data_IF_145088841562
#
_entry.id   IF_145088841562
#
_cell.length_a   1.000
_cell.length_b   1.000
_cell.length_c   1.000
_cell.angle_alpha   90.00
_cell.angle_beta   90.00
_cell.angle_gamma   90.00
#
_symmetry.space_group_name_H-M   'P 1'
#
loop_
_entity.id
_entity.type
_entity.pdbx_description
1 polymer ?
#
# COMPACT_ATOMS: atom_id res chain seq x y z
N UNK A 1 0.43 11.03 0.92
CA UNK A 1 -0.67 11.42 1.26
C UNK A 1 -1.87 9.93 2.06
N UNK A 2 -1.99 9.13 1.38
CA UNK A 2 -3.19 8.04 1.78
C UNK A 2 -2.62 7.47 3.31
N UNK A 3 -1.68 7.30 3.83
CA UNK A 3 -0.69 6.87 5.23
C UNK A 3 -1.10 7.78 6.13
N UNK A 4 -0.99 9.37 5.39
CA UNK A 4 -1.53 10.58 6.37
C UNK A 4 -2.94 11.00 6.68
N UNK A 5 -3.54 10.32 5.86
CA UNK A 5 -5.26 10.08 6.22
C UNK A 5 -5.88 8.93 7.67
N UNK A 6 -4.35 8.11 7.61
CA UNK A 6 -4.60 7.19 8.24
C UNK A 6 -4.73 7.55 9.76
N UNK A 7 -4.21 8.97 10.05
CA UNK A 7 -4.08 9.59 11.39
C UNK A 7 -5.10 10.73 11.59
N UNK A 8 -6.14 10.95 10.65
CA UNK A 8 -7.36 11.68 10.91
C UNK A 8 -8.60 10.83 10.99
N UNK A 9 -8.14 9.31 10.39
CA UNK A 9 -9.09 8.01 10.70
C UNK A 9 -8.89 7.93 12.02
N UNK A 10 -7.79 7.67 12.86
CA UNK A 10 -7.90 7.41 14.35
C UNK A 10 -8.23 8.44 15.24
N UNK A 11 -8.08 9.56 14.68
CA UNK A 11 -8.94 10.70 15.44
C UNK A 11 -9.59 11.11 15.38
N UNK A 12 -10.73 9.92 14.71
CA UNK A 12 -12.02 10.47 14.34
C UNK A 12 -12.92 9.50 15.14
N UNK A 13 -12.01 8.36 15.66
CA UNK A 13 -12.96 7.47 16.86
C UNK A 13 -13.09 8.22 18.34
N UNK A 14 -12.57 9.08 18.29
CA UNK A 14 -13.03 10.12 19.32
C UNK A 14 -14.30 11.32 19.46
N UNK A 15 -14.62 11.78 18.18
CA UNK A 15 -15.29 12.97 17.60
C UNK A 15 -16.61 11.78 17.77
N UNK A 16 -17.84 12.69 17.93
CA UNK A 16 -18.90 12.37 17.31
C UNK A 16 -19.26 11.72 16.35
N UNK A 17 -20.22 10.54 16.30
CA UNK A 17 -21.10 10.16 14.76
C UNK A 17 -22.38 10.36 14.91
N UNK A 18 -22.93 11.27 14.21
CA UNK A 18 -24.12 11.20 13.42
C UNK A 18 -24.89 10.50 12.67
N UNK A 19 -25.83 10.05 12.89
CA UNK A 19 -26.48 9.37 11.32
C UNK A 19 -27.92 9.41 11.57
N UNK A 20 -28.36 9.67 10.72
CA UNK A 20 -29.64 9.65 10.21
C UNK A 20 -30.24 8.07 9.42
N UNK A 21 -31.42 7.64 9.86
CA UNK A 21 -31.86 6.65 9.40
C UNK A 21 -33.63 7.01 8.93
N UNK A 22 -33.59 6.64 8.04
CA UNK A 22 -35.21 6.18 7.36
C UNK A 22 -35.61 5.12 7.33
N UNK A 23 -37.06 4.61 7.72
CA UNK A 23 -37.38 3.20 7.99
C UNK A 23 -39.15 3.64 7.15
N UNK A 24 -39.29 2.41 6.76
CA UNK A 24 -40.68 2.00 6.25
C UNK A 24 -41.25 0.98 6.15
N UNK A 25 -41.99 0.22 7.20
CA UNK A 25 -42.61 -0.90 7.73
C UNK A 25 -44.19 -1.12 7.37
N UNK A 26 -44.42 -2.19 6.39
CA UNK A 26 -45.51 -2.88 6.50
C UNK A 26 -45.49 -4.08 7.67
N UNK A 27 -46.09 -4.36 8.23
CA UNK A 27 -46.50 -5.57 9.22
C UNK A 27 -48.56 -5.60 9.21
N UNK A 28 -48.30 -7.03 8.93
CA UNK A 28 -49.08 -7.76 9.30
C UNK A 28 -49.36 -8.26 10.43
N UNK A 29 -50.71 -8.39 11.45
CA UNK A 29 -50.33 -8.52 12.70
C UNK A 29 -51.97 -9.19 12.73
N UNK A 30 -51.83 -10.79 13.12
CA UNK A 30 -52.69 -11.43 13.38
C UNK A 30 -53.14 -11.77 15.00
N UNK A 31 -54.23 -10.72 15.37
CA UNK A 31 -54.24 -10.72 16.66
C UNK A 31 -55.14 -11.87 16.91
N UNK A 32 -54.92 -12.80 17.39
CA UNK A 32 -55.50 -13.95 17.80
C UNK A 32 -55.91 -13.91 19.57
N UNK A 33 -57.69 -13.54 19.81
CA UNK A 33 -57.70 -13.85 21.39
C UNK A 33 -57.01 -12.57 22.40
N UNK A 34 -56.69 -11.38 22.05
CA UNK A 34 -56.57 -10.08 23.06
C UNK A 34 -57.56 -10.00 24.18
N UNK A 35 -57.11 -10.56 25.75
CA UNK A 35 -58.08 -10.24 26.76
C UNK A 35 -57.60 -8.22 26.96
N UNK A 36 -58.57 -7.89 26.43
CA UNK A 36 -58.23 -6.43 26.74
C UNK A 36 -59.65 -6.28 28.35
N UNK A 37 -59.21 -5.46 29.56
CA UNK A 37 -60.63 -5.63 30.40
C UNK A 37 -61.66 -5.04 29.96
N UNK A 38 -61.95 -4.32 28.45
CA UNK A 38 -62.95 -3.89 28.13
C UNK A 38 -63.82 -5.32 27.29
N UNK A 39 -63.56 -6.10 26.88
CA UNK A 39 -64.04 -7.34 25.97
C UNK A 39 -63.14 -7.75 25.06
N UNK A 40 -63.68 -9.15 24.73
CA UNK A 40 -63.21 -10.39 23.40
C UNK A 40 -63.49 -8.92 22.41
N UNK A 41 -61.41 -8.62 22.12
CA UNK A 41 -61.84 -8.23 20.38
C UNK A 41 -61.86 -9.48 20.01
N UNK A 42 -62.55 -9.94 18.61
CA UNK A 42 -62.46 -10.74 17.25
C UNK A 42 -61.37 -11.09 16.86
N UNK A 43 -60.24 -11.64 16.40
CA UNK A 43 -59.50 -12.33 15.65
C UNK A 43 -59.38 -11.17 14.35
N UNK A 44 -58.87 -9.99 14.46
CA UNK A 44 -58.61 -9.64 13.07
C UNK A 44 -57.37 -9.29 12.47
N UNK A 45 -57.27 -9.39 11.09
CA UNK A 45 -56.08 -9.48 10.59
C UNK A 45 -55.98 -7.72 10.57
N UNK A 46 -54.48 -7.44 10.98
CA UNK A 46 -54.38 -5.99 11.02
C UNK A 46 -52.99 -5.36 10.04
N UNK A 47 -53.19 -4.98 8.93
CA UNK A 47 -52.01 -4.29 8.19
C UNK A 47 -51.72 -2.66 8.80
N UNK A 48 -50.92 -2.90 9.40
CA UNK A 48 -50.28 -1.39 10.04
C UNK A 48 -49.28 -1.29 9.18
N UNK A 49 -49.34 0.62 8.98
CA UNK A 49 -48.08 0.81 8.02
C UNK A 49 -47.69 1.90 8.44
N UNK A 50 -46.27 2.01 8.87
CA UNK A 50 -45.23 2.27 9.69
C UNK A 50 -44.51 3.18 9.02
N UNK A 51 -44.00 4.29 9.24
CA UNK A 51 -43.15 5.13 8.96
C UNK A 51 -42.23 5.57 9.90
N UNK A 52 -40.56 5.88 9.55
CA UNK A 52 -40.05 6.61 11.10
C UNK A 52 -38.50 6.68 10.09
N UNK A 53 -38.38 8.05 11.20
CA UNK A 53 -37.06 9.02 11.23
C UNK A 53 -36.42 9.17 12.35
N UNK A 54 -35.27 8.20 12.43
CA UNK A 54 -34.47 8.20 13.37
C UNK A 54 -32.67 9.49 13.24
N UNK A 55 -32.57 9.95 13.98
CA UNK A 55 -31.40 11.22 13.79
C UNK A 55 -30.33 10.76 15.57
N UNK A 56 -29.81 9.97 15.13
CA UNK A 56 -28.95 9.32 16.80
C UNK A 56 -27.20 10.22 16.43
N UNK A 57 -27.17 10.45 17.47
CA UNK A 57 -25.84 10.67 17.83
C UNK A 57 -24.91 9.95 19.08
N UNK A 58 -23.81 9.67 18.85
CA UNK A 58 -23.43 8.68 19.53
C UNK A 58 -21.45 9.29 19.52
N UNK A 59 -21.05 10.01 20.95
CA UNK A 59 -20.29 10.15 21.15
C UNK A 59 -19.39 9.48 22.42
N UNK A 60 -17.95 8.94 21.73
CA UNK A 60 -17.19 8.25 22.65
C UNK A 60 -16.90 9.28 23.80
N UNK A 61 -16.88 8.86 25.15
CA UNK A 61 -16.19 8.87 25.64
C UNK A 61 -15.24 9.03 26.87
N UNK A 62 -14.96 7.49 26.47
CA UNK A 62 -14.26 6.54 27.17
C UNK A 62 -14.27 5.33 26.42
N UNK A 63 -12.97 5.01 25.55
CA UNK A 63 -12.95 3.80 24.56
C UNK A 63 -11.73 3.47 24.28
N UNK A 64 -10.85 2.26 25.33
CA UNK A 64 -9.55 2.40 25.60
C UNK A 64 -8.90 1.76 23.89
N UNK A 65 -9.82 0.92 23.14
CA UNK A 65 -9.56 0.87 22.23
C UNK A 65 -9.76 1.74 20.85
N UNK A 66 -9.91 3.00 20.76
CA UNK A 66 -9.78 4.60 20.04
C UNK A 66 -8.72 5.20 20.61
N UNK A 67 -7.96 4.91 21.76
CA UNK A 67 -6.61 5.50 22.35
C UNK A 67 -5.50 4.75 21.69
N UNK A 68 -5.64 3.45 21.49
CA UNK A 68 -4.50 2.44 20.98
C UNK A 68 -4.48 2.32 19.21
N UNK A 69 -5.80 2.73 18.58
CA UNK A 69 -5.87 2.78 17.22
C UNK A 69 -5.12 4.31 16.99
N UNK A 70 -5.44 5.31 17.86
CA UNK A 70 -4.53 6.70 17.31
C UNK A 70 -3.25 6.71 17.47
N UNK A 71 -2.89 5.77 18.89
CA UNK A 71 -1.33 5.52 18.74
C UNK A 71 -0.90 4.95 17.62
N UNK A 72 -1.35 3.78 17.18
CA UNK A 72 -1.39 2.66 15.76
C UNK A 72 -1.11 3.73 14.59
N UNK A 73 -2.19 4.48 14.17
CA UNK A 73 -1.93 5.25 13.16
C UNK A 73 -1.17 6.05 13.20
N UNK A 74 -0.36 6.57 14.43
CA UNK A 74 1.03 7.60 14.68
C UNK A 74 2.32 6.65 13.97
N UNK A 75 1.99 5.30 14.32
CA UNK A 75 3.32 4.81 14.28
C UNK A 75 3.23 3.73 12.11
N UNK A 76 1.96 4.04 11.75
CA UNK A 76 1.70 3.78 10.58
C UNK A 76 2.04 4.78 9.91
N UNK A 77 2.01 6.14 9.94
CA UNK A 77 2.57 7.00 9.14
C UNK A 77 4.12 7.23 9.04
N UNK A 78 4.66 7.23 10.51
CA UNK A 78 5.87 7.23 10.71
C UNK A 78 6.48 5.79 9.57
N UNK A 79 6.03 4.66 9.88
CA UNK A 79 6.53 3.57 8.90
C UNK A 79 6.21 4.01 7.33
N UNK A 80 5.06 4.74 6.78
CA UNK A 80 5.00 5.02 5.92
C UNK A 80 5.59 5.91 5.23
N UNK A 81 6.29 7.23 6.19
CA UNK A 81 7.39 8.30 5.39
C UNK A 81 8.71 7.64 5.15
N UNK A 82 9.11 6.43 6.47
CA UNK A 82 10.41 5.48 6.06
C UNK A 82 10.36 4.63 4.50
N UNK A 83 8.96 4.17 4.34
CA UNK A 83 8.92 3.32 2.71
C UNK A 83 9.07 4.54 2.44
N UNK A 84 8.76 5.39 2.24
CA UNK A 84 8.61 6.39 0.89
C UNK A 84 10.59 7.11 0.57
N UNK A 85 11.09 7.21 2.23
CA UNK A 85 12.95 7.68 1.89
C UNK A 85 13.20 6.25 0.69
N UNK A 86 12.85 5.32 1.09
CA UNK A 86 13.78 3.61 1.01
C UNK A 86 13.07 3.77 -0.94
N UNK A 87 12.19 3.98 -1.17
CA UNK A 87 11.58 4.22 -2.55
C UNK A 87 12.34 5.09 -3.22
N UNK A 88 12.59 6.41 -2.32
CA UNK A 88 13.40 7.12 -2.65
C UNK A 88 14.52 6.87 -3.46
N UNK A 89 15.08 6.24 -2.42
CA UNK A 89 16.76 5.55 -2.43
C UNK A 89 16.98 4.98 -3.62
N UNK A 90 15.92 3.72 -3.77
CA UNK A 90 15.69 2.74 -4.78
C UNK A 90 15.60 3.45 -6.68
N UNK A 91 14.79 4.53 -6.15
CA UNK A 91 14.50 5.10 -7.82
C UNK A 91 15.66 5.96 -7.88
N UNK A 92 16.59 6.44 -7.26
CA UNK A 92 17.60 6.92 -7.60
C UNK A 92 18.91 5.80 -8.00
N UNK A 93 19.13 4.75 -7.42
CA UNK A 93 19.81 3.58 -7.69
C UNK A 93 19.42 2.96 -9.06
N UNK A 94 17.57 3.07 -9.37
CA UNK A 94 17.31 2.39 -10.62
C UNK A 94 17.70 3.50 -12.02
N UNK A 95 17.57 4.75 -11.32
CA UNK A 95 17.80 5.94 -12.67
C UNK A 95 19.60 5.34 -12.46
N UNK A 96 20.15 5.68 -12.04
CA UNK A 96 21.23 5.73 -12.21
C UNK A 96 22.06 4.30 -12.74
N UNK A 97 21.76 3.00 -12.42
CA UNK A 97 21.83 1.93 -13.20
C UNK A 97 21.49 2.20 -14.39
N UNK A 98 19.96 2.48 -15.00
CA UNK A 98 19.50 2.77 -16.56
C UNK A 98 20.18 3.61 -17.46
N UNK A 99 21.00 4.91 -16.66
CA UNK A 99 21.74 6.15 -17.53
C UNK A 99 23.02 5.21 -17.67
N UNK A 100 23.39 4.18 -16.83
CA UNK A 100 24.83 3.85 -17.23
C UNK A 100 24.51 2.38 -18.23
N UNK A 101 23.56 1.87 -18.28
CA UNK A 101 23.19 1.22 -18.98
C UNK A 101 23.06 1.34 -20.76
N UNK A 102 22.48 2.71 -20.60
CA UNK A 102 22.24 3.85 -22.25
C UNK A 102 24.23 4.15 -22.84
N UNK A 103 24.91 4.48 -21.52
CA UNK A 103 25.91 4.83 -21.83
C UNK A 103 27.05 3.85 -22.67
N UNK A 104 26.84 2.42 -21.99
CA UNK A 104 27.72 0.92 -22.23
C UNK A 104 27.09 0.98 -23.45
N UNK A 105 25.96 0.98 -24.08
CA UNK A 105 25.57 0.59 -25.18
C UNK A 105 25.30 1.56 -26.07
N UNK A 106 25.72 2.74 -25.29
CA UNK A 106 26.72 3.38 -26.56
C UNK A 106 27.93 3.78 -27.12
N UNK A 107 29.05 2.96 -26.21
CA UNK A 107 30.11 2.41 -26.45
C UNK A 107 30.05 1.33 -27.36
N UNK A 108 29.59 0.41 -27.27
CA UNK A 108 28.84 -0.78 -27.93
C UNK A 108 28.56 -0.68 -29.58
N UNK A 109 27.90 0.25 -29.86
CA UNK A 109 27.56 1.03 -31.02
C UNK A 109 28.88 1.51 -31.68
N UNK A 110 29.58 2.16 -30.72
CA UNK A 110 31.16 2.69 -31.66
C UNK A 110 32.29 1.71 -31.56
N UNK A 111 31.75 0.53 -30.79
CA UNK A 111 32.95 -0.64 -30.95
C UNK A 111 32.62 -1.32 -32.17
N UNK A 112 30.91 -1.86 -32.64
CA UNK A 112 30.77 -2.18 -33.03
C UNK A 112 31.07 -1.58 -34.92
N UNK A 113 30.80 -0.45 -34.77
CA UNK A 113 30.85 0.61 -36.10
C UNK A 113 32.02 0.82 -36.60
N UNK A 114 33.47 0.49 -35.65
CA UNK A 114 34.75 0.97 -35.47
C UNK A 114 35.00 -0.77 -35.99
N UNK A 115 34.65 -1.93 -35.46
CA UNK A 115 35.35 -3.11 -36.31
C UNK A 115 34.43 -3.37 -37.57
N UNK A 116 33.00 -2.72 -37.55
CA UNK A 116 32.76 -3.15 -39.48
C UNK A 116 33.69 -2.05 -40.13
N UNK A 117 34.14 -0.96 -39.62
CA UNK A 117 35.01 -0.43 -40.45
C UNK A 117 36.19 -0.80 -40.87
N UNK A 118 36.85 -1.67 -40.00
CA UNK A 118 38.20 -2.51 -40.01
C UNK A 118 38.22 -3.51 -41.05
N UNK A 119 36.71 -4.11 -40.84
CA UNK A 119 36.74 -5.46 -41.80
C UNK A 119 36.21 -4.96 -42.97
N UNK A 120 35.65 -3.95 -43.39
CA UNK A 120 35.13 -3.37 -44.40
C UNK A 120 36.50 -3.26 -45.46
N UNK A 121 37.64 -1.90 -44.33
CA UNK A 121 38.94 -2.35 -45.05
C UNK A 121 39.71 -3.76 -45.88
N UNK A 122 39.54 -4.24 -44.96
CA UNK A 122 40.39 -5.85 -44.87
C UNK A 122 39.27 -6.46 -46.44
N UNK A 123 37.75 -6.62 -46.49
CA UNK A 123 37.15 -6.80 -47.81
C UNK A 123 37.77 -6.02 -48.78
N UNK A 124 37.41 -4.72 -49.09
CA UNK A 124 38.27 -3.94 -49.74
C UNK A 124 39.60 -4.53 -50.60
N UNK A 125 40.77 -4.98 -49.67
CA UNK A 125 41.91 -5.57 -50.27
C UNK A 125 41.99 -7.23 -50.33
N UNK A 126 40.91 -7.97 -50.21
CA UNK A 126 41.03 -9.08 -50.43
C UNK A 126 40.19 -9.33 -52.30
N UNK A 127 39.00 -8.42 -52.48
CA UNK A 127 39.03 -7.69 -53.63
C UNK A 127 39.67 -7.74 -54.75
N UNK A 128 40.76 -6.66 -53.96
CA UNK A 128 41.91 -6.16 -55.31
C UNK A 128 43.04 -7.30 -55.12
N UNK A 129 43.25 -8.13 -54.11
CA UNK A 129 44.10 -9.47 -54.10
C UNK A 129 43.48 -10.07 -55.16
N UNK A 130 42.07 -10.69 -55.45
CA UNK A 130 41.74 -11.44 -55.96
C UNK A 130 42.16 -10.52 -57.46
N UNK A 131 41.47 -9.22 -57.80
CA UNK A 131 41.18 -8.70 -59.14
C UNK A 131 42.85 -8.93 -59.91
N UNK A 132 43.81 -9.02 -58.89
CA UNK A 132 45.14 -9.06 -59.51
C UNK A 132 45.94 -10.44 -58.99
N UNK A 133 45.54 -11.46 -59.16
CA UNK A 133 45.44 -12.88 -58.64
C UNK A 133 46.69 -12.85 -58.25
N UNK A 134 46.31 -12.81 -56.80
CA UNK A 134 47.17 -13.14 -55.52
C UNK A 134 46.62 -13.40 -54.52
N UNK A 135 45.50 -13.65 -54.85
CA UNK A 135 44.37 -14.98 -53.69
C UNK A 135 43.25 -15.31 -54.23
N UNK A 136 42.71 -16.22 -53.91
CA UNK A 136 41.46 -17.05 -53.90
C UNK A 136 40.38 -16.41 -54.35
N UNK A 137 38.86 -16.71 -55.13
CA UNK A 137 37.72 -16.18 -54.68
C UNK A 137 37.43 -16.58 -52.95
N UNK A 138 37.79 -17.77 -52.47
CA UNK A 138 37.41 -18.75 -51.43
C UNK A 138 37.62 -17.01 -50.13
N UNK A 139 38.77 -16.56 -50.05
CA UNK A 139 39.20 -15.33 -49.27
C UNK A 139 38.34 -14.35 -49.38
N UNK A 140 38.00 -13.47 -50.78
CA UNK A 140 37.21 -12.64 -50.75
C UNK A 140 35.68 -12.95 -50.07
N UNK A 141 35.19 -14.16 -50.04
CA UNK A 141 33.83 -14.60 -50.22
C UNK A 141 33.91 -14.55 -48.44
N UNK A 142 35.09 -15.50 -48.07
CA UNK A 142 35.32 -15.28 -46.18
C UNK A 142 35.43 -13.53 -45.96
N UNK A 143 35.96 -13.20 -46.52
CA UNK A 143 35.98 -11.56 -45.97
C UNK A 143 34.60 -10.72 -46.51
N UNK A 144 33.89 -10.89 -47.07
CA UNK A 144 32.97 -10.85 -47.04
C UNK A 144 31.53 -11.90 -46.15
N UNK A 145 31.77 -12.71 -45.75
CA UNK A 145 31.06 -13.33 -44.84
C UNK A 145 31.41 -12.81 -43.37
N UNK A 146 32.16 -12.52 -43.34
CA UNK A 146 32.95 -11.39 -42.18
C UNK A 146 32.81 -10.14 -41.62
N UNK A 147 32.42 -9.51 -43.23
CA UNK A 147 31.54 -8.21 -43.12
C UNK A 147 29.90 -7.96 -43.21
N UNK A 148 29.19 -9.06 -43.68
CA UNK A 148 28.00 -9.31 -43.47
C UNK A 148 27.79 -9.68 -41.66
N UNK A 149 28.49 -10.56 -41.03
CA UNK A 149 28.51 -10.89 -39.76
C UNK A 149 28.54 -9.52 -39.07
N UNK A 150 29.97 -8.42 -39.28
CA UNK A 150 29.52 -7.49 -38.42
C UNK A 150 28.86 -6.29 -38.61
N UNK A 151 28.16 -6.68 -40.12
CA UNK A 151 26.84 -5.53 -40.12
C UNK A 151 25.59 -5.82 -39.06
N UNK A 152 25.85 -7.81 -38.92
CA UNK A 152 24.72 -7.94 -38.05
C UNK A 152 24.83 -7.35 -36.82
N UNK A 153 26.08 -7.39 -36.21
CA UNK A 153 26.32 -7.38 -34.61
C UNK A 153 26.11 -5.70 -34.65
N UNK A 154 26.56 -5.23 -36.09
CA UNK A 154 26.24 -3.37 -35.78
C UNK A 154 24.41 -3.07 -35.49
N UNK A 155 23.95 -3.38 -36.08
CA UNK A 155 22.47 -3.91 -35.75
C UNK A 155 21.82 -3.82 -34.90
N UNK A 156 22.42 -4.98 -34.43
CA UNK A 156 21.70 -5.88 -32.93
C UNK A 156 22.10 -4.80 -31.78
N UNK A 157 23.68 -4.44 -32.03
CA UNK A 157 23.73 -3.20 -30.78
C UNK A 157 22.76 -2.11 -30.64
N UNK A 158 22.38 -1.37 -32.13
CA UNK A 158 21.71 -0.25 -32.29
C UNK A 158 20.55 -0.27 -31.76
N UNK A 159 19.97 -2.00 -32.24
CA UNK A 159 18.59 -2.05 -31.22
C UNK A 159 18.68 -2.30 -30.08
N UNK A 160 19.72 -2.71 -29.08
CA UNK A 160 20.24 -2.76 -28.05
C UNK A 160 19.91 -1.53 -27.57
N UNK A 161 20.86 -0.36 -27.84
CA UNK A 161 20.77 0.65 -27.89
C UNK A 161 19.76 1.56 -27.70
N UNK A 162 18.72 1.38 -28.33
CA UNK A 162 17.56 2.07 -28.39
C UNK A 162 16.62 1.17 -27.08
N UNK A 163 16.38 0.01 -27.17
CA UNK A 163 15.98 -0.80 -25.86
C UNK A 163 15.69 -0.33 -24.71
N UNK A 164 17.55 0.05 -24.17
CA UNK A 164 18.22 0.81 -23.24
C UNK A 164 17.56 2.32 -23.06
N UNK A 165 17.53 3.14 -24.25
CA UNK A 165 16.89 4.25 -23.91
C UNK A 165 15.53 4.53 -23.54
N UNK A 166 14.26 3.53 -24.40
CA UNK A 166 13.03 3.23 -23.65
C UNK A 166 13.11 2.48 -22.69
N UNK A 167 14.44 2.04 -21.42
CA UNK A 167 13.97 1.32 -20.38
C UNK A 167 13.89 2.78 -19.35
N UNK A 168 15.31 3.52 -20.22
CA UNK A 168 15.34 4.33 -18.90
C UNK A 168 13.83 6.19 -19.08
N UNK A 169 13.82 5.89 -20.61
CA UNK A 169 12.39 7.04 -20.63
C UNK A 169 11.01 6.04 -19.98
N UNK A 170 11.39 4.56 -19.55
CA UNK A 170 9.67 4.25 -18.79
C UNK A 170 10.23 4.94 -17.43
N UNK A 171 11.22 5.02 -16.95
CA UNK A 171 11.60 6.05 -15.35
C UNK A 171 11.29 7.51 -15.17
N UNK A 172 11.61 8.05 -15.98
CA UNK A 172 12.22 9.73 -15.88
C UNK A 172 10.82 10.27 -17.26
N UNK A 173 10.08 9.52 -17.53
CA UNK A 173 8.75 10.02 -18.27
C UNK A 173 9.63 10.74 -20.01
N UNK A 174 10.89 10.68 -20.23
CA UNK A 174 11.25 11.36 -21.20
C UNK A 174 12.43 10.55 -22.09
N UNK A 175 12.20 10.47 -23.54
CA UNK A 175 13.07 10.07 -24.29
C UNK A 175 14.20 11.30 -23.71
N UNK A 176 15.35 10.35 -23.42
CA UNK A 176 17.01 10.84 -23.66
C UNK A 176 17.86 11.12 -25.07
N UNK A 177 17.46 12.47 -25.31
CA UNK A 177 18.04 12.98 -26.79
C UNK A 177 19.74 12.68 -26.61
N UNK A 178 20.44 13.43 -25.72
CA UNK A 178 21.76 13.50 -24.78
C UNK A 178 22.21 13.66 -23.97
N UNK A 179 22.89 12.29 -23.64
CA UNK A 179 23.18 11.97 -22.59
C UNK A 179 24.72 12.27 -22.40
N UNK A 180 24.80 12.76 -20.93
CA UNK A 180 26.56 13.25 -20.71
C UNK A 180 27.24 12.42 -20.63
N UNK A 181 28.59 12.45 -21.00
CA UNK A 181 29.67 10.89 -20.94
C UNK A 181 29.74 10.98 -19.36
N UNK A 182 30.15 9.58 -19.18
CA UNK A 182 30.80 9.65 -17.62
C UNK A 182 32.32 10.00 -17.46
N UNK A 183 32.13 11.28 -16.45
CA UNK A 183 33.28 11.59 -16.15
C UNK A 183 34.32 10.78 -15.74
N UNK A 184 35.63 10.96 -16.06
CA UNK A 184 36.40 10.24 -15.79
C UNK A 184 37.02 11.09 -13.97
N UNK A 185 36.16 10.11 -13.36
CA UNK A 185 36.36 10.39 -12.04
C UNK A 185 37.78 9.88 -11.78
N UNK A 186 38.79 11.21 -11.59
CA UNK A 186 39.72 11.54 -11.04
C UNK A 186 39.55 10.56 -9.93
N UNK A 187 40.76 9.95 -9.55
CA UNK A 187 40.98 8.46 -8.27
C UNK A 187 40.75 9.07 -7.13
N UNK A 188 40.30 10.28 -6.45
CA UNK A 188 39.78 11.04 -5.43
C UNK A 188 38.95 10.10 -5.10
N UNK A 189 38.88 9.02 -5.10
CA UNK A 189 37.53 8.24 -3.62
C UNK A 189 38.44 8.83 -2.10
N UNK A 190 37.46 9.89 -1.90
CA UNK A 190 38.13 9.69 -0.49
C UNK A 190 37.92 8.68 0.21
N UNK A 191 38.64 8.40 1.09
CA UNK A 191 38.37 6.87 1.85
C UNK A 191 37.19 6.77 2.24
N UNK A 192 37.31 5.21 2.73
CA UNK A 192 36.17 4.82 3.12
C UNK A 192 35.41 6.00 4.54
N UNK A 193 34.02 6.63 4.62
CA UNK A 193 34.08 7.65 5.99
C UNK A 193 34.09 6.67 6.85
N UNK A 194 33.99 5.91 7.37
CA UNK A 194 34.19 4.79 8.32
C UNK A 194 35.22 4.01 8.39
N UNK A 195 36.45 3.98 9.30
CA UNK A 195 37.65 3.09 9.29
C UNK A 195 37.13 1.25 10.11
N UNK A 196 36.30 1.55 10.59
CA UNK A 196 36.06 0.22 11.19
C UNK A 196 34.40 -0.32 10.42
N UNK A 197 34.68 -1.84 11.17
CA UNK A 197 33.32 -2.58 10.18
C UNK A 197 31.93 -2.14 11.77
N UNK A 198 32.26 -2.08 12.96
CA UNK A 198 31.60 -1.78 13.91
C UNK A 198 30.70 -0.21 13.87
N UNK A 199 31.53 0.51 13.19
CA UNK A 199 31.15 1.96 12.92
C UNK A 199 30.13 1.88 11.95
N UNK A 200 30.64 0.98 10.86
CA UNK A 200 29.22 0.46 10.11
C UNK A 200 28.12 0.15 10.31
N UNK A 201 28.60 -0.95 11.29
CA UNK A 201 27.20 -1.48 11.61
C UNK A 201 26.09 -0.66 12.60
N UNK A 202 27.26 -0.13 13.67
CA UNK A 202 26.40 1.37 14.37
C UNK A 202 25.90 1.93 13.52
N UNK A 203 26.52 2.58 12.53
CA UNK A 203 25.29 3.67 11.72
C UNK A 203 24.08 3.20 10.78
N UNK A 204 24.47 2.14 10.28
CA UNK A 204 23.33 1.19 9.86
C UNK A 204 22.24 0.95 10.51
N UNK A 205 22.17 0.62 11.85
CA UNK A 205 21.42 -0.04 13.15
C UNK A 205 20.57 1.43 13.25
N UNK A 206 21.08 2.84 13.39
CA UNK A 206 20.59 3.79 13.70
C UNK A 206 20.33 4.57 12.27
N UNK A 207 20.65 4.60 11.22
CA UNK A 207 20.24 5.21 9.96
C UNK A 207 19.63 4.52 8.87
N UNK A 208 19.63 3.12 8.69
CA UNK A 208 18.48 2.32 7.73
C UNK A 208 17.12 2.53 8.14
N UNK A 209 16.40 2.60 7.07
CA UNK A 209 15.33 3.08 7.09
C UNK A 209 14.60 1.96 6.65
N UNK A 210 15.29 0.76 5.81
CA UNK A 210 14.83 -1.06 5.86
C UNK A 210 14.28 -1.16 7.64
N UNK A 211 15.43 -0.75 8.38
CA UNK A 211 15.67 -1.43 9.72
C UNK A 211 14.13 -0.49 10.88
N UNK A 212 13.97 0.47 9.87
CA UNK A 212 13.03 1.33 11.18
C UNK A 212 11.42 1.16 10.57
N UNK A 213 11.49 0.93 9.29
CA UNK A 213 10.29 0.01 8.79
C UNK A 213 10.02 -1.02 9.58
N UNK A 214 10.60 -2.01 9.91
CA UNK A 214 10.42 -3.40 10.25
C UNK A 214 10.04 -3.06 11.87
N UNK A 215 10.86 -1.93 12.59
CA UNK A 215 10.86 -1.65 13.70
C UNK A 215 9.39 -0.77 14.15
N UNK A 216 8.99 -0.18 13.09
CA UNK A 216 7.43 0.10 12.85
C UNK A 216 6.59 -0.74 13.24
N UNK A 217 7.38 -1.58 12.00
CA UNK A 217 6.21 -3.12 12.31
C UNK A 217 5.98 -3.81 13.35
N UNK A 218 7.04 -3.99 13.93
CA UNK A 218 6.75 -4.60 15.13
C UNK A 218 6.45 -4.01 16.65
N UNK A 219 6.20 -2.66 16.46
CA UNK A 219 5.30 -1.66 17.35
C UNK A 219 3.93 -1.82 17.16
N UNK A 220 3.50 -1.79 15.61
CA UNK A 220 2.05 -1.82 15.20
C UNK A 220 1.91 -3.09 15.67
N UNK A 221 2.61 -4.35 15.70
CA UNK A 221 1.84 -5.66 15.94
C UNK A 221 1.90 -5.47 17.70
N UNK A 222 3.07 -4.75 18.23
CA UNK A 222 2.79 -4.65 20.42
C UNK A 222 1.84 -4.08 20.21
N UNK A 223 1.35 -2.77 19.51
CA UNK A 223 -0.12 -1.96 19.61
C UNK A 223 -1.44 -2.75 19.19
N UNK A 224 -1.23 -3.87 18.22
CA UNK A 224 -2.68 -4.86 17.95
C UNK A 224 -3.07 -5.61 19.08
N UNK A 225 -1.79 -5.81 19.70
CA UNK A 225 -2.07 -6.83 21.42
C UNK A 225 -2.81 -5.98 22.01
N UNK A 226 -1.65 -4.33 22.58
CA UNK A 226 -3.08 -3.96 23.41
C UNK A 226 -4.38 -3.55 22.89
N UNK A 227 -4.56 -3.10 21.44
CA UNK A 227 -5.87 -2.56 20.91
C UNK A 227 -7.05 -4.07 21.07
N UNK A 228 -6.75 -5.62 20.78
CA UNK A 228 -7.58 -6.39 21.26
C UNK A 228 -7.72 -6.70 22.58
N UNK A 229 -6.49 -6.56 23.33
CA UNK A 229 -6.93 -6.71 24.88
C UNK A 229 -7.46 -5.63 25.58
N UNK A 230 -7.82 -4.30 24.58
CA UNK A 230 -8.85 -3.04 24.95
C UNK A 230 -10.01 -3.64 25.02
N UNK A 231 -10.52 -4.82 24.05
CA UNK A 231 -11.94 -5.32 24.19
C UNK A 231 -12.63 -5.83 25.81
N UNK A 232 -11.67 -5.70 26.57
CA UNK A 232 -12.05 -6.48 27.52
C UNK A 232 -11.87 -5.33 28.92
N UNK A 233 -11.86 -3.64 28.48
CA UNK A 233 -12.60 -2.72 29.24
C UNK A 233 -13.96 -2.24 29.08
N UNK A 234 -14.36 -1.78 29.69
CA UNK A 234 -15.44 -0.80 29.85
C UNK A 234 -15.54 0.46 28.52
N UNK A 235 -16.68 0.49 28.44
CA UNK A 235 -16.94 1.58 26.81
C UNK A 235 -18.30 2.31 27.73
N UNK A 236 -17.65 4.06 27.71
CA UNK A 236 -19.10 5.18 28.07
C UNK A 236 -19.25 5.50 26.71
N UNK A 237 -20.37 5.59 26.54
CA UNK A 237 -20.34 6.82 25.51
C UNK A 237 -21.60 7.30 25.51
N UNK A 238 -21.51 8.63 25.55
CA UNK A 238 -22.60 9.91 25.52
C UNK A 238 -23.78 9.39 24.04
N UNK A 239 -25.01 9.43 24.38
CA UNK A 239 -25.77 8.91 23.17
C UNK A 239 -27.18 9.75 23.08
N UNK A 240 -27.04 10.65 22.28
CA UNK A 240 -27.96 11.46 21.87
C UNK A 240 -29.51 10.45 20.47
N UNK A 241 -30.61 10.96 21.10
CA UNK A 241 -31.45 10.20 19.65
C UNK A 241 -32.69 11.47 19.79
N UNK A 242 -33.32 11.28 18.45
CA UNK A 242 -34.21 12.06 18.09
C UNK A 242 -35.06 11.07 17.59
N UNK A 243 -36.21 10.83 17.45
CA UNK A 243 -37.13 9.64 16.58
C UNK A 243 -38.41 10.18 16.33
N UNK A 244 -38.96 10.17 15.13
CA UNK A 244 -39.94 10.65 14.88
C UNK A 244 -40.76 9.79 13.79
N UNK A 245 -41.82 8.39 14.49
CA UNK A 245 -42.02 7.51 14.05
C UNK A 245 -43.94 7.13 14.00
N UNK A 246 -44.65 7.33 12.58
CA UNK A 246 -45.49 6.92 12.55
C UNK A 246 -46.08 5.27 12.42
N UNK A 247 -47.41 5.14 12.75
CA UNK A 247 -48.38 3.56 12.61
C UNK A 247 -47.31 2.49 14.16
N UNK A 248 -46.72 3.28 15.24
CA UNK A 248 -46.25 2.22 15.99
C UNK A 248 -47.51 1.58 17.31
N UNK A 249 -47.30 0.11 17.18
CA UNK A 249 -48.16 0.00 18.03
C UNK A 249 -49.52 -0.52 18.28
N UNK A 250 -49.70 -0.10 16.66
CA UNK A 250 -51.43 -0.47 16.56
C UNK A 250 -52.54 -1.83 16.44
N UNK A 251 -51.42 -2.81 17.01
CA UNK A 251 -51.90 -4.25 16.91
C UNK A 251 -53.00 -4.64 17.26
N UNK A 252 -52.80 -3.64 18.70
CA UNK A 252 -54.19 -4.00 19.40
C UNK A 252 -55.98 -3.29 19.21
N UNK A 253 -55.41 -1.76 18.18
CA UNK A 253 -56.51 -0.99 18.34
C UNK A 253 -57.07 -1.08 16.68
N UNK A 254 -56.02 -1.33 16.03
CA UNK A 254 -56.04 -1.08 14.33
C UNK A 254 -55.48 -0.06 13.92
N UNK A 255 -55.32 1.36 14.81
CA UNK A 255 -54.97 2.77 14.71
C UNK A 255 -53.63 2.50 15.40
N UNK A 256 -52.27 2.70 14.39
CA UNK A 256 -51.26 3.28 14.82
C UNK A 256 -51.08 4.61 15.46
N UNK A 257 -50.16 4.78 16.18
CA UNK A 257 -49.74 6.08 17.03
C UNK A 257 -48.83 6.72 16.50
N UNK A 258 -48.50 7.97 16.31
CA UNK A 258 -47.75 8.70 16.22
C UNK A 258 -46.80 9.09 17.39
N UNK A 259 -45.46 8.86 17.12
CA UNK A 259 -44.73 9.00 18.15
C UNK A 259 -43.62 10.01 18.08
N UNK A 260 -43.20 10.53 18.56
CA UNK A 260 -42.35 11.58 18.77
C UNK A 260 -41.31 11.61 20.15
N UNK A 261 -39.96 10.36 20.24
CA UNK A 261 -39.23 10.63 21.00
C UNK A 261 -37.77 11.35 21.26
N UNK A 262 -37.06 12.00 22.57
CA UNK A 262 -36.08 12.47 22.30
C UNK A 262 -35.86 11.97 23.54
N UNK A 263 -34.21 11.36 23.27
CA UNK A 263 -33.45 10.98 24.59
C UNK A 263 -32.05 11.23 24.09
N UNK A 264 -31.21 11.08 25.82
CA UNK A 264 -30.41 11.81 26.27
C UNK A 264 -29.41 10.69 27.38
N UNK A 265 -28.48 10.07 27.00
CA UNK A 265 -28.23 9.08 28.64
C UNK A 265 -26.39 8.70 27.81
N UNK A 266 -25.99 8.26 29.19
CA UNK A 266 -24.56 7.89 29.07
C UNK A 266 -24.73 6.42 29.31
N UNK A 267 -24.00 5.71 27.83
CA UNK A 267 -24.40 4.28 28.02
C UNK A 267 -23.04 3.61 28.97
N UNK A 268 -22.99 3.04 29.77
CA UNK A 268 -21.82 2.01 29.76
C UNK A 268 -21.76 0.62 29.65
N UNK A 269 -21.08 0.31 28.63
CA UNK A 269 -21.06 -1.33 28.47
C UNK A 269 -19.76 -1.82 29.14
N UNK A 270 -19.91 -3.17 29.75
CA UNK A 270 -18.77 -3.99 30.71
C UNK A 270 -18.78 -5.28 30.05
N UNK A 271 -18.10 -5.65 29.14
CA UNK A 271 -17.81 -6.97 28.80
C UNK A 271 -17.65 -7.92 29.87
N UNK A 272 -18.43 -8.75 30.34
CA UNK A 272 -18.14 -10.04 31.55
C UNK A 272 -17.61 -10.87 30.92
N UNK A 273 -18.05 -11.67 29.98
CA UNK A 273 -17.79 -12.97 29.17
C UNK A 273 -18.34 -12.94 27.26
N UNK A 274 -17.25 -12.96 26.86
CA UNK A 274 -17.66 -13.26 25.47
C UNK A 274 -17.24 -14.52 24.44
N UNK A 275 -17.29 -15.80 25.30
CA UNK A 275 -17.15 -17.41 24.81
C UNK A 275 -15.63 -17.33 24.38
N UNK A 276 -14.63 -16.87 25.55
CA UNK A 276 -13.21 -16.86 24.96
C UNK A 276 -12.79 -16.25 23.80
N UNK A 277 -13.12 -15.63 23.37
CA UNK A 277 -13.32 -15.19 21.62
C UNK A 277 -12.12 -14.05 21.71
N UNK A 278 -12.21 -13.31 22.69
CA UNK A 278 -11.31 -12.19 23.32
C UNK A 278 -9.45 -12.86 23.25
N UNK A 279 -9.57 -13.94 24.28
CA UNK A 279 -8.54 -14.61 24.55
C UNK A 279 -7.97 -15.33 23.44
N UNK A 280 -8.99 -15.52 22.86
CA UNK A 280 -8.21 -16.20 21.29
C UNK A 280 -7.14 -15.57 20.73
N UNK A 281 -7.87 -14.28 20.39
CA UNK A 281 -7.69 -13.09 19.65
C UNK A 281 -6.27 -12.61 20.26
N UNK A 282 -6.15 -12.16 21.46
CA UNK A 282 -5.18 -11.84 22.10
C UNK A 282 -4.25 -13.07 21.76
N UNK A 283 -4.25 -14.20 22.06
CA UNK A 283 -2.91 -15.14 21.53
C UNK A 283 -2.77 -14.87 20.00
N UNK A 284 -3.60 -14.72 19.04
CA UNK A 284 -3.43 -14.78 17.81
C UNK A 284 -2.70 -13.14 17.55
N UNK A 285 -2.67 -12.20 18.03
CA UNK A 285 -2.07 -11.02 18.05
C UNK A 285 -0.69 -11.02 18.66
N UNK A 286 -0.05 -11.78 19.48
CA UNK A 286 1.02 -12.21 20.66
C UNK A 286 1.80 -12.69 19.50
N UNK A 287 1.27 -13.89 18.99
CA UNK A 287 2.05 -14.86 17.67
C UNK A 287 2.61 -14.11 16.21
N UNK A 288 1.63 -13.14 16.15
CA UNK A 288 1.71 -12.25 14.97
C UNK A 288 2.80 -11.01 15.98
N UNK A 289 3.21 -10.35 16.49
CA UNK A 289 3.93 -9.57 17.61
C UNK A 289 5.06 -10.63 17.55
N UNK A 290 5.80 -11.58 17.83
CA UNK A 290 6.44 -12.20 17.76
C UNK A 290 7.08 -12.85 16.41
N UNK A 291 6.28 -13.24 15.81
CA UNK A 291 6.94 -12.82 14.11
C UNK A 291 7.43 -11.72 13.97
N UNK A 292 6.57 -10.58 14.41
CA UNK A 292 7.48 -8.79 13.67
C UNK A 292 8.83 -8.72 14.42
N UNK A 293 8.70 -9.53 15.74
CA UNK A 293 10.29 -9.23 16.15
C UNK A 293 11.28 -10.40 15.17
N UNK A 294 10.71 -11.25 15.34
CA UNK A 294 12.09 -12.25 14.21
C UNK A 294 12.11 -11.65 13.25
N UNK A 295 11.02 -10.80 12.14
CA UNK A 295 10.82 -10.60 11.02
C UNK A 295 12.02 -8.70 11.17
N UNK A 296 12.04 -8.26 12.41
CA UNK A 296 13.20 -6.97 12.79
C UNK A 296 14.37 -7.98 13.61
N UNK A 297 14.89 -9.09 14.00
CA UNK A 297 15.70 -9.67 14.05
C UNK A 297 16.96 -9.71 12.40
N UNK A 298 16.22 -10.72 11.66
CA UNK A 298 16.15 -11.18 10.70
C UNK A 298 16.86 -10.12 9.69
N UNK A 299 16.05 -9.01 9.83
CA UNK A 299 16.45 -7.40 9.19
C UNK A 299 17.98 -6.84 9.70
N UNK A 300 17.92 -6.75 11.02
CA UNK A 300 19.28 -6.25 11.34
C UNK A 300 20.27 -7.22 11.27
#
# INVERSE_FOLDING_TARGET
QAAQEKLIQGRAGFLPTITLSGSRTIQQVDANNVFTGVGNINPQEVTIHGRGVVLSATQPIFRMENIVIYQQSKTEVSRADAQFIVAGQDLILRVAQAYFDVLDAQVDVKVAEAQKKAILKQLEQAKRNFEVGVSTIVDTNEAQARYDLTTSQEIAARNALEIRKRTLQGIIDRLPENLAGAREIASNLTGLRYNSMDEWVRTAEEKNFALKIQQAAYEIAAQEVKKVWSQHYPTVDLVAQYSDQTGVGGAITGRGIDLISKSIGVQLNVPLFQGFSVQSRVREALAHQNRALHDLESTR
#
